data_IF_342483455448
#
_entry.id   IF_342483455448
#
_cell.length_a   1.000
_cell.length_b   1.000
_cell.length_c   1.000
_cell.angle_alpha   90.00
_cell.angle_beta   90.00
_cell.angle_gamma   90.00
#
_symmetry.space_group_name_H-M   'P 1'
#
loop_
_entity.id
_entity.type
_entity.pdbx_description
1 polymer ?
#
# COMPACT_ATOMS: atom_id res chain seq x y z
N UNK A 1 -9.08 -2.26 -4.95
CA UNK A 1 -8.38 -1.01 -6.36
C UNK A 1 -8.14 -1.79 -7.42
N UNK A 2 -6.67 -2.88 -7.33
CA UNK A 2 -5.83 -3.26 -8.19
C UNK A 2 -6.44 -4.70 -8.58
N UNK A 3 -7.65 -4.85 -7.98
CA UNK A 3 -8.28 -6.62 -8.23
C UNK A 3 -9.57 -5.91 -9.81
N UNK A 4 -9.70 -4.81 -9.48
CA UNK A 4 -11.40 -4.35 -10.48
C UNK A 4 -10.27 -3.83 -11.53
N UNK A 5 -8.75 -3.16 -11.76
CA UNK A 5 -8.30 -2.43 -12.69
C UNK A 5 -7.98 -3.89 -13.30
N UNK A 6 -7.26 -4.44 -12.58
CA UNK A 6 -7.04 -5.75 -13.70
C UNK A 6 -7.94 -6.97 -14.37
N UNK A 7 -9.14 -6.82 -13.62
CA UNK A 7 -10.40 -7.49 -14.62
C UNK A 7 -10.91 -6.89 -15.68
N UNK A 8 -11.00 -5.15 -15.15
CA UNK A 8 -11.23 -4.45 -16.60
C UNK A 8 -10.52 -4.71 -17.43
N UNK A 9 -8.68 -4.76 -17.39
CA UNK A 9 -7.95 -5.37 -18.43
C UNK A 9 -8.46 -6.38 -18.88
N UNK A 10 -8.90 -7.22 -18.26
CA UNK A 10 -9.53 -8.91 -19.25
C UNK A 10 -8.57 -9.73 -18.50
N UNK A 11 -7.81 -9.38 -17.58
CA UNK A 11 -6.75 -10.05 -16.77
C UNK A 11 -7.88 -11.31 -15.74
N UNK A 12 -7.17 -12.98 -15.55
CA UNK A 12 -7.43 -13.83 -14.41
C UNK A 12 -7.19 -13.50 -13.59
N UNK A 13 -7.44 -13.09 -12.01
CA UNK A 13 -6.90 -12.68 -10.82
C UNK A 13 -7.09 -13.52 -9.89
N UNK A 14 -6.32 -13.91 -8.85
CA UNK A 14 -6.28 -14.69 -7.66
C UNK A 14 -6.07 -13.13 -6.58
N UNK A 15 -6.85 -12.88 -6.00
CA UNK A 15 -6.22 -12.28 -4.68
C UNK A 15 -6.52 -13.04 -3.58
N UNK A 16 -5.33 -12.91 -2.62
CA UNK A 16 -5.03 -13.37 -1.43
C UNK A 16 -4.71 -12.93 -0.29
N UNK A 17 -5.38 -12.98 0.85
CA UNK A 17 -5.34 -12.18 2.59
C UNK A 17 -5.65 -12.90 3.27
N UNK A 18 -5.10 -12.80 4.30
CA UNK A 18 -5.03 -13.38 5.77
C UNK A 18 -6.15 -13.03 6.87
N UNK A 19 -6.68 -11.77 5.96
CA UNK A 19 -7.86 -11.12 6.84
C UNK A 19 -7.83 -11.08 8.38
N UNK A 20 -6.26 -10.51 8.82
CA UNK A 20 -5.97 -10.64 10.03
C UNK A 20 -6.19 -9.41 10.79
N UNK A 21 -6.77 -9.55 11.99
CA UNK A 21 -7.38 -8.27 13.00
C UNK A 21 -6.75 -7.15 13.50
N UNK A 22 -5.26 -6.81 12.46
CA UNK A 22 -4.72 -5.64 12.76
C UNK A 22 -5.43 -4.39 12.90
N UNK A 23 -6.63 -4.21 12.12
CA UNK A 23 -7.81 -3.23 12.57
C UNK A 23 -9.22 -4.10 11.90
N UNK A 24 -10.42 -3.69 12.40
CA UNK A 24 -11.53 -4.13 11.98
C UNK A 24 -11.54 -4.54 10.86
N UNK A 25 -12.28 -5.75 10.63
CA UNK A 25 -11.67 -7.32 9.60
C UNK A 25 -13.01 -6.72 9.25
N UNK A 26 -14.42 -5.81 9.79
CA UNK A 26 -15.52 -5.90 8.87
C UNK A 26 -14.90 -4.90 7.54
N UNK A 27 -13.55 -4.56 7.53
CA UNK A 27 -13.94 -3.25 6.31
C UNK A 27 -13.32 -4.34 5.13
N UNK A 28 -12.39 -5.58 5.69
CA UNK A 28 -12.07 -6.21 4.49
C UNK A 28 -13.17 -7.32 4.29
N UNK A 29 -13.71 -7.63 4.73
CA UNK A 29 -15.23 -7.86 4.74
C UNK A 29 -15.56 -7.27 3.30
N UNK A 30 -15.97 -6.21 3.80
CA UNK A 30 -16.29 -5.59 2.88
C UNK A 30 -16.17 -4.92 1.98
N UNK A 31 -14.61 -5.09 1.47
CA UNK A 31 -14.14 -4.59 0.53
C UNK A 31 -13.80 -5.76 -0.39
N UNK A 32 -14.06 -7.30 -0.07
CA UNK A 32 -13.89 -8.16 -0.81
C UNK A 32 -15.50 -8.26 -1.11
N UNK A 33 -16.52 -8.11 -0.48
CA UNK A 33 -18.02 -7.95 -0.68
C UNK A 33 -18.56 -7.01 -1.71
N UNK A 34 -17.44 -5.93 -2.44
CA UNK A 34 -17.28 -5.31 -3.03
C UNK A 34 -16.78 -5.70 -4.34
N UNK A 35 -15.76 -6.38 -4.23
CA UNK A 35 -15.64 -7.48 -5.90
C UNK A 35 -15.77 -8.55 -5.60
N UNK A 36 -17.53 -9.18 -5.03
CA UNK A 36 -18.57 -10.21 -4.94
C UNK A 36 -18.08 -11.63 -4.00
N UNK A 37 -17.28 -11.45 -3.04
CA UNK A 37 -16.83 -12.16 -2.37
C UNK A 37 -17.61 -12.30 -0.72
N UNK A 38 -18.18 -13.16 -0.66
CA UNK A 38 -19.01 -12.79 0.40
C UNK A 38 -18.32 -13.26 1.78
N UNK A 39 -18.18 -12.59 3.29
CA UNK A 39 -18.20 -13.23 3.91
C UNK A 39 -18.31 -14.86 4.44
N UNK A 40 -19.17 -15.25 4.20
CA UNK A 40 -20.02 -16.91 4.80
C UNK A 40 -19.69 -17.51 3.73
N UNK A 41 -19.06 -17.40 2.62
CA UNK A 41 -18.69 -18.67 1.50
C UNK A 41 -16.77 -18.29 1.90
N UNK A 42 -16.46 -17.46 2.85
CA UNK A 42 -15.03 -17.65 3.25
C UNK A 42 -14.41 -18.34 4.00
N UNK A 43 -13.94 -19.70 3.68
CA UNK A 43 -13.35 -21.02 4.00
C UNK A 43 -11.64 -20.75 4.25
N UNK A 44 -11.18 -21.21 4.70
CA UNK A 44 -9.49 -20.86 4.76
C UNK A 44 -9.06 -21.94 4.04
N UNK A 45 -8.17 -21.31 3.00
CA UNK A 45 -7.18 -21.92 1.93
C UNK A 45 -8.21 -23.05 1.33
N UNK A 46 -9.36 -22.39 0.91
CA UNK A 46 -10.05 -22.67 -0.30
C UNK A 46 -10.41 -21.41 -1.51
N UNK A 47 -10.26 -21.72 -2.29
CA UNK A 47 -10.41 -20.69 -3.39
C UNK A 47 -11.58 -20.46 -3.97
N UNK A 48 -12.10 -19.32 -3.86
CA UNK A 48 -13.81 -19.08 -4.06
C UNK A 48 -13.56 -18.02 -5.74
N UNK A 49 -14.57 -18.59 -6.20
CA UNK A 49 -15.15 -17.67 -7.35
C UNK A 49 -15.60 -16.52 -7.09
N UNK A 50 -15.39 -15.30 -7.88
CA UNK A 50 -16.68 -14.03 -7.22
C UNK A 50 -18.24 -14.05 -8.13
N UNK A 51 -18.89 -13.96 -7.20
CA UNK A 51 -20.22 -13.81 -7.57
C UNK A 51 -19.88 -12.44 -8.87
N UNK A 52 -19.53 -11.40 -8.40
CA UNK A 52 -19.44 -9.99 -9.27
C UNK A 52 -18.43 -9.76 -10.78
N UNK A 53 -17.20 -10.60 -10.20
CA UNK A 53 -16.59 -10.45 -11.05
C UNK A 53 -15.99 -12.15 -11.90
N UNK A 54 -16.40 -12.63 -12.95
CA UNK A 54 -16.27 -14.28 -13.07
C UNK A 54 -14.49 -14.40 -13.61
N UNK A 55 -13.48 -13.56 -13.71
CA UNK A 55 -12.35 -13.89 -13.67
C UNK A 55 -11.41 -13.45 -12.23
N UNK A 56 -12.21 -13.32 -11.52
CA UNK A 56 -12.04 -13.06 -10.24
C UNK A 56 -11.77 -14.37 -9.14
N UNK A 57 -11.01 -14.94 -8.73
CA UNK A 57 -11.20 -15.60 -7.21
C UNK A 57 -10.57 -15.26 -6.18
N UNK A 58 -10.88 -15.82 -4.90
CA UNK A 58 -10.13 -15.12 -3.72
C UNK A 58 -9.88 -16.79 -2.84
N UNK A 59 -8.74 -16.43 -2.29
CA UNK A 59 -8.05 -17.39 -1.08
C UNK A 59 -8.04 -16.70 0.26
N UNK A 60 -8.13 -17.10 1.16
CA UNK A 60 -8.13 -16.71 2.88
C UNK A 60 -6.81 -17.70 2.89
N UNK A 61 -5.41 -17.19 3.08
CA UNK A 61 -4.37 -17.92 3.37
C UNK A 61 -3.33 -16.93 3.73
N UNK A 62 -2.25 -17.16 4.76
CA UNK A 62 -1.08 -16.44 5.24
C UNK A 62 -0.47 -16.56 4.06
N UNK A 63 0.66 -15.72 4.19
CA UNK A 63 2.09 -15.70 3.05
C UNK A 63 3.19 -16.73 4.19
N UNK A 64 2.87 -16.65 5.57
CA UNK A 64 4.01 -17.39 6.02
C UNK A 64 3.77 -19.13 5.82
N UNK A 65 2.67 -19.56 5.69
CA UNK A 65 1.75 -20.64 4.94
C UNK A 65 2.44 -21.07 3.78
N UNK A 66 3.73 -21.66 4.22
CA UNK A 66 5.02 -22.28 3.03
C UNK A 66 4.25 -23.30 2.16
N UNK A 67 3.68 -24.12 2.52
CA UNK A 67 3.02 -25.04 1.55
C UNK A 67 2.20 -24.83 0.65
N UNK A 68 1.10 -24.27 1.67
CA UNK A 68 -0.54 -23.71 0.94
C UNK A 68 0.11 -23.00 0.02
N UNK A 69 0.76 -21.85 0.01
CA UNK A 69 1.67 -20.80 -0.68
C UNK A 69 1.94 -21.40 -1.99
N UNK A 70 2.77 -22.62 -1.77
CA UNK A 70 3.79 -23.86 -2.62
C UNK A 70 2.84 -24.40 -3.62
N UNK A 71 1.61 -24.98 -3.29
CA UNK A 71 0.79 -25.32 -3.89
C UNK A 71 0.01 -24.35 -4.87
N UNK A 72 -0.29 -23.41 -4.60
CA UNK A 72 -0.68 -22.45 -4.71
C UNK A 72 -0.81 -22.06 -6.44
N UNK A 73 0.75 -21.82 -6.03
CA UNK A 73 1.89 -21.54 -7.03
C UNK A 73 1.58 -22.69 -8.30
N UNK A 74 1.90 -23.55 -7.44
CA UNK A 74 2.20 -25.27 -8.47
C UNK A 74 0.59 -25.05 -9.51
N UNK A 75 -0.52 -24.76 -8.82
CA UNK A 75 -1.53 -25.38 -9.58
C UNK A 75 -2.06 -24.08 -10.27
N UNK A 76 -1.88 -22.71 -10.21
CA UNK A 76 -2.18 -21.48 -10.81
C UNK A 76 -1.85 -21.18 -11.88
N UNK A 77 0.07 -21.69 -12.16
CA UNK A 77 0.72 -21.12 -12.92
C UNK A 77 0.38 -19.77 -13.11
N UNK A 78 1.10 -18.54 -12.03
CA UNK A 78 1.02 -17.11 -12.12
C UNK A 78 1.83 -16.92 -13.23
N UNK A 79 1.39 -15.57 -14.34
CA UNK A 79 2.58 -14.83 -15.27
C UNK A 79 2.72 -13.87 -14.50
N UNK A 80 1.77 -13.20 -13.62
CA UNK A 80 2.46 -11.77 -12.57
C UNK A 80 2.31 -12.01 -11.16
N UNK A 81 2.64 -11.57 -10.22
CA UNK A 81 2.22 -11.33 -8.97
C UNK A 81 2.41 -9.94 -8.65
N UNK A 82 1.43 -9.68 -8.06
CA UNK A 82 1.36 -7.99 -7.19
C UNK A 82 1.41 -8.45 -5.86
N UNK A 83 2.55 -8.45 -5.02
CA UNK A 83 2.69 -8.18 -3.68
C UNK A 83 2.40 -6.66 -3.06
N UNK A 84 1.36 -6.85 -2.27
CA UNK A 84 0.67 -5.27 -1.45
C UNK A 84 0.67 -5.73 -0.49
N UNK A 85 0.80 -7.41 0.20
CA UNK A 85 0.35 -7.85 1.21
C UNK A 85 1.60 -7.01 2.12
N UNK A 86 1.57 -6.75 3.94
CA UNK A 86 2.79 -6.38 4.56
C UNK A 86 1.53 -6.39 5.57
N UNK A 87 2.71 -6.68 7.42
CA UNK A 87 1.97 -5.90 7.86
C UNK A 87 2.51 -4.59 7.86
N UNK A 88 1.77 -3.51 8.25
CA UNK A 88 2.08 -2.34 7.77
C UNK A 88 1.96 -1.82 9.25
N UNK A 89 2.52 -0.24 9.42
CA UNK A 89 2.10 1.14 10.04
C UNK A 89 3.89 0.89 10.86
N UNK A 90 3.96 2.37 10.96
CA UNK A 90 5.63 2.34 11.55
C UNK A 90 5.39 2.06 12.97
N UNK A 91 4.30 2.65 13.79
CA UNK A 91 4.24 2.89 15.14
C UNK A 91 3.98 1.52 15.44
N UNK A 92 3.18 0.64 14.96
CA UNK A 92 2.46 -0.31 15.14
C UNK A 92 4.09 -1.94 15.23
N UNK A 93 4.84 -1.44 14.47
CA UNK A 93 6.06 -1.98 14.63
C UNK A 93 7.26 -1.59 16.13
N UNK A 94 6.31 -1.06 16.54
CA UNK A 94 7.62 -1.03 18.23
C UNK A 94 6.52 -1.62 18.56
N UNK A 95 5.26 -1.61 18.99
CA UNK A 95 4.34 -2.59 20.04
C UNK A 95 4.43 -3.73 19.33
N UNK A 96 4.46 -4.21 18.13
CA UNK A 96 4.74 -5.69 17.47
C UNK A 96 5.60 -6.33 16.58
N UNK A 97 6.57 -5.96 17.32
CA UNK A 97 7.86 -6.24 15.97
C UNK A 97 7.63 -7.49 15.14
N UNK A 98 7.40 -8.80 15.90
CA UNK A 98 7.56 -10.38 15.58
C UNK A 98 6.36 -10.58 14.03
N UNK A 99 5.44 -9.40 14.03
CA UNK A 99 4.19 -9.38 13.02
C UNK A 99 5.46 -9.09 12.07
N UNK A 100 5.89 -7.99 11.94
CA UNK A 100 6.80 -7.79 11.03
C UNK A 100 7.64 -8.40 10.20
N UNK A 101 8.72 -8.90 11.20
CA UNK A 101 9.25 -10.24 10.77
C UNK A 101 8.43 -11.64 9.98
N UNK A 102 7.57 -11.74 10.58
CA UNK A 102 6.67 -12.94 9.86
C UNK A 102 6.11 -12.42 8.75
N UNK A 103 5.54 -11.46 8.52
CA UNK A 103 4.75 -11.08 7.27
C UNK A 103 5.24 -10.65 6.40
N UNK A 104 6.39 -9.82 6.39
CA UNK A 104 7.18 -8.76 5.99
C UNK A 104 8.70 -9.85 5.45
N UNK A 105 8.87 -10.64 6.27
CA UNK A 105 10.39 -11.37 6.04
C UNK A 105 10.21 -12.39 5.43
N UNK A 106 9.64 -13.31 6.64
CA UNK A 106 9.09 -14.98 6.03
C UNK A 106 8.26 -14.65 5.01
N UNK A 107 7.42 -14.26 5.28
CA UNK A 107 5.87 -14.36 4.16
C UNK A 107 6.78 -13.54 2.76
N UNK A 108 7.54 -12.65 3.01
CA UNK A 108 8.29 -12.28 1.30
C UNK A 108 9.14 -13.84 0.87
N UNK A 109 10.05 -13.85 1.69
CA UNK A 109 10.95 -14.72 1.20
C UNK A 109 10.04 -16.24 0.42
N UNK A 110 9.12 -16.45 1.24
CA UNK A 110 8.16 -17.56 0.59
C UNK A 110 7.77 -17.54 -0.66
N UNK A 111 7.28 -16.19 -1.21
CA UNK A 111 6.64 -15.29 -1.99
C UNK A 111 7.83 -15.86 -2.89
N UNK A 112 8.99 -15.22 -2.76
CA UNK A 112 10.40 -15.33 -3.74
C UNK A 112 11.04 -16.83 -4.23
N UNK A 113 10.78 -17.63 -2.86
CA UNK A 113 11.15 -19.15 -3.57
C UNK A 113 10.04 -19.53 -4.34
N UNK A 114 8.51 -18.94 -4.00
CA UNK A 114 7.16 -19.53 -5.44
C UNK A 114 8.11 -19.06 -6.59
N UNK A 115 7.71 -17.57 -7.03
CA UNK A 115 8.58 -16.93 -7.63
C UNK A 115 9.88 -17.43 -8.25
N UNK A 116 10.28 -18.44 -8.31
CA UNK A 116 11.72 -19.05 -7.92
C UNK A 116 11.54 -20.28 -9.09
N UNK A 117 10.75 -21.33 -8.54
CA UNK A 117 9.94 -22.63 -8.32
C UNK A 117 9.38 -22.88 -9.51
N UNK A 118 7.84 -21.53 -9.53
CA UNK A 118 7.31 -21.43 -10.43
C UNK A 118 7.47 -20.26 -11.31
N UNK A 119 8.46 -19.55 -12.44
CA UNK A 119 8.65 -18.71 -13.02
C UNK A 119 7.75 -18.15 -13.19
N UNK A 120 7.93 -16.23 -12.93
CA UNK A 120 6.86 -15.66 -13.30
C UNK A 120 7.10 -14.23 -14.19
N UNK A 121 6.98 -14.41 -15.04
CA UNK A 121 7.06 -12.56 -15.84
C UNK A 121 7.46 -11.83 -15.47
N UNK A 122 6.53 -11.22 -14.03
CA UNK A 122 6.55 -10.13 -12.89
C UNK A 122 6.19 -10.35 -11.52
N UNK A 123 7.21 -9.88 -11.10
CA UNK A 123 6.87 -9.50 -9.43
C UNK A 123 6.87 -8.05 -8.94
N UNK A 124 5.86 -7.48 -8.72
CA UNK A 124 5.63 -6.20 -8.52
C UNK A 124 5.38 -6.59 -6.41
N UNK A 125 6.08 -5.59 -5.80
CA UNK A 125 5.75 -5.94 -4.42
C UNK A 125 5.95 -4.08 -4.20
N UNK A 126 5.00 -3.95 -3.19
CA UNK A 126 4.94 -3.11 -2.06
C UNK A 126 5.81 -2.45 -1.36
N UNK A 127 7.10 -1.88 -1.73
CA UNK A 127 8.35 -0.95 -0.87
C UNK A 127 7.35 0.01 0.00
N UNK A 128 8.05 1.15 0.60
CA UNK A 128 7.35 2.13 0.96
C UNK A 128 8.22 3.29 1.14
N UNK A 129 8.13 4.72 1.02
CA UNK A 129 8.93 5.68 1.46
C UNK A 129 9.57 5.65 3.01
N UNK A 130 8.76 5.20 3.89
CA UNK A 130 9.81 5.38 4.91
C UNK A 130 10.94 4.93 5.39
N UNK A 131 11.27 3.88 4.26
CA UNK A 131 13.13 3.58 3.91
C UNK A 131 13.52 4.86 3.79
N UNK A 132 13.41 5.93 3.34
CA UNK A 132 14.32 7.14 3.43
C UNK A 132 14.58 7.39 4.96
N UNK A 133 14.05 7.08 5.88
CA UNK A 133 14.49 7.53 7.32
C UNK A 133 14.59 8.29 7.59
N UNK A 134 16.15 8.89 8.18
CA UNK A 134 16.88 10.25 8.48
C UNK A 134 17.46 10.84 7.04
N UNK A 135 16.97 10.49 6.06
CA UNK A 135 17.23 11.50 4.41
C UNK A 135 16.88 13.01 4.66
N UNK A 136 17.95 13.63 4.96
CA UNK A 136 17.68 15.28 5.03
C UNK A 136 16.99 15.92 3.24
N UNK A 137 17.57 15.44 2.56
CA UNK A 137 17.52 15.76 1.07
C UNK A 137 15.86 15.10 0.82
N UNK A 138 14.99 16.32 0.34
CA UNK A 138 13.64 16.38 -0.41
C UNK A 138 13.53 17.26 -1.83
N UNK A 139 13.71 16.30 -2.86
CA UNK A 139 12.57 15.14 -2.87
C UNK A 139 13.39 14.25 -2.73
N UNK A 140 12.70 12.92 -2.33
CA UNK A 140 13.37 12.04 -2.43
C UNK A 140 13.48 11.48 -3.88
N UNK A 141 14.56 10.49 -4.31
CA UNK A 141 14.79 10.10 -5.25
C UNK A 141 14.95 8.26 -5.20
N UNK A 142 15.12 7.50 -6.03
CA UNK A 142 14.98 6.27 -5.90
C UNK A 142 16.47 5.86 -5.79
N UNK A 143 17.35 6.81 -6.55
CA UNK A 143 19.10 6.94 -6.07
C UNK A 143 19.18 7.29 -4.95
N UNK A 144 18.17 8.29 -3.81
CA UNK A 144 18.96 8.17 -2.41
C UNK A 144 19.21 7.15 -1.67
N UNK A 145 20.31 7.30 -0.70
CA UNK A 145 20.34 6.56 -0.06
C UNK A 145 19.28 6.14 1.21
N UNK A 146 19.02 4.89 1.46
CA UNK A 146 17.95 4.33 2.15
C UNK A 146 18.31 3.13 2.87
N UNK A 147 19.55 3.30 3.91
CA UNK A 147 20.04 2.47 5.01
C UNK A 147 20.18 3.05 6.12
N UNK A 148 18.84 4.04 6.54
CA UNK A 148 19.36 4.84 8.13
C UNK A 148 17.90 4.54 8.35
N UNK A 149 17.07 3.58 8.37
CA UNK A 149 15.60 3.05 9.42
C UNK A 149 15.30 3.84 10.35
N UNK A 150 14.02 4.69 10.39
CA UNK A 150 13.89 5.07 11.87
C UNK A 150 12.77 4.16 12.62
N UNK A 151 12.86 2.70 11.91
CA UNK A 151 11.32 1.85 12.56
C UNK A 151 11.91 0.61 11.67
N UNK A 152 11.33 -0.29 12.86
CA UNK A 152 11.29 -2.13 11.88
C UNK A 152 10.63 -2.36 10.87
N UNK A 153 9.41 -1.38 10.78
CA UNK A 153 8.68 -1.57 9.67
C UNK A 153 9.30 -0.52 8.06
N UNK A 154 10.03 0.08 8.72
CA UNK A 154 11.13 0.71 7.49
C UNK A 154 12.42 -0.57 6.98
N UNK A 155 13.03 -1.42 7.92
CA UNK A 155 13.87 -1.84 7.71
C UNK A 155 13.47 -3.17 6.99
N UNK A 156 12.49 -3.83 7.43
CA UNK A 156 11.29 -4.64 6.94
C UNK A 156 11.48 -4.39 4.75
N UNK A 157 11.09 -3.35 4.83
CA UNK A 157 10.68 -2.72 3.77
C UNK A 157 11.82 -2.41 3.02
N UNK A 158 12.67 -2.11 3.95
CA UNK A 158 14.35 -1.72 2.98
C UNK A 158 14.88 -3.48 2.73
N UNK A 159 14.55 -3.99 3.89
CA UNK A 159 15.35 -5.83 3.36
C UNK A 159 14.32 -6.30 2.29
N UNK A 160 13.14 -6.40 1.96
CA UNK A 160 12.12 -6.58 0.59
C UNK A 160 13.32 -6.15 -0.51
N UNK A 161 13.82 -5.16 -0.22
CA UNK A 161 14.32 -4.47 -2.01
C UNK A 161 16.01 -5.24 -1.98
N UNK A 162 16.11 -5.33 -0.71
CA UNK A 162 16.98 -5.82 -0.64
C UNK A 162 17.09 -7.40 -1.18
N UNK A 163 16.29 -8.27 -0.71
CA UNK A 163 16.30 -9.90 -0.91
C UNK A 163 15.64 -9.79 -2.57
N UNK A 164 14.83 -8.70 -2.72
CA UNK A 164 14.11 -9.15 -4.46
C UNK A 164 15.40 -8.63 -5.23
N UNK A 165 16.29 -7.58 -4.90
CA UNK A 165 17.82 -7.55 -5.87
C UNK A 165 18.15 -8.75 -5.83
N UNK A 166 18.90 -9.48 -4.90
CA UNK A 166 19.25 -10.86 -4.92
C UNK A 166 18.91 -12.02 -5.70
N UNK A 167 17.12 -12.32 -5.00
CA UNK A 167 16.68 -12.96 -6.12
C UNK A 167 16.29 -12.63 -7.73
N UNK A 168 16.26 -11.64 -8.33
CA UNK A 168 16.10 -10.63 -9.34
C UNK A 168 17.73 -11.29 -10.13
N UNK A 169 18.79 -11.17 -9.62
CA UNK A 169 20.12 -11.27 -9.94
C UNK A 169 20.70 -12.56 -10.34
N UNK A 170 20.18 -13.11 -9.02
CA UNK A 170 20.64 -15.28 -8.87
C UNK A 170 19.79 -15.84 -9.97
N UNK A 171 18.67 -15.69 -9.92
CA UNK A 171 17.67 -16.55 -10.39
C UNK A 171 16.50 -15.61 -12.14
N UNK A 172 17.12 -14.47 -12.43
CA UNK A 172 17.09 -13.55 -13.49
C UNK A 172 15.18 -13.69 -13.34
N UNK A 173 14.42 -13.04 -12.23
CA UNK A 173 12.63 -13.05 -12.00
C UNK A 173 12.89 -11.62 -12.03
N UNK A 174 12.45 -11.39 -13.16
CA UNK A 174 11.81 -9.30 -13.23
C UNK A 174 11.16 -8.97 -12.18
N UNK A 175 11.85 -7.83 -10.95
CA UNK A 175 11.03 -7.68 -9.86
C UNK A 175 10.88 -6.04 -10.40
N UNK A 176 9.97 -5.99 -9.45
CA UNK A 176 10.09 -4.18 -9.65
C UNK A 176 9.39 -3.66 -7.93
N UNK A 177 10.23 -3.16 -7.00
CA UNK A 177 9.42 -2.40 -5.50
C UNK A 177 9.01 -1.25 -6.03
N UNK A 178 7.76 -1.04 -5.14
CA UNK A 178 7.24 0.70 -5.18
C UNK A 178 7.06 0.60 -3.94
N UNK A 179 7.76 1.98 -3.79
CA UNK A 179 8.03 3.25 -2.78
C UNK A 179 6.61 4.11 -2.17
N UNK A 180 5.40 3.28 -2.23
CA UNK A 180 4.35 4.32 -1.74
C UNK A 180 4.29 4.80 -0.60
N UNK A 181 4.01 6.27 -0.95
CA UNK A 181 3.71 7.66 -0.23
C UNK A 181 2.36 7.39 0.24
N UNK A 182 2.21 8.47 0.89
CA UNK A 182 0.88 8.61 1.86
C UNK A 182 -0.62 8.50 0.50
N UNK A 183 -0.67 7.25 0.57
CA UNK A 183 -1.86 6.82 -0.11
C UNK A 183 -3.51 7.04 0.59
N UNK A 184 -4.24 7.95 -0.16
CA UNK A 184 -5.52 8.49 0.86
C UNK A 184 -6.59 7.88 -0.22
N UNK A 185 -7.95 7.88 0.42
CA UNK A 185 -9.26 8.02 -0.38
C UNK A 185 -10.29 6.77 0.21
N UNK A 186 -10.95 6.50 -1.13
CA UNK A 186 -12.45 5.72 -0.37
C UNK A 186 -11.53 3.89 -0.18
N UNK A 187 -12.10 3.64 1.17
CA UNK A 187 -11.45 1.85 1.07
C UNK A 187 -9.93 1.89 2.06
N UNK A 188 -9.34 3.35 2.54
CA UNK A 188 -8.65 3.60 3.19
C UNK A 188 -8.67 2.93 4.44
N UNK A 189 -7.44 2.73 4.54
CA UNK A 189 -6.76 1.84 6.56
C UNK A 189 -7.79 3.01 7.26
N UNK A 190 -8.14 2.26 8.19
CA UNK A 190 -8.98 3.62 9.42
C UNK A 190 -7.84 3.87 10.30
N UNK A 191 -6.45 3.12 10.20
CA UNK A 191 -5.83 3.62 11.17
C UNK A 191 -4.65 4.59 10.74
N UNK A 192 -4.88 5.38 9.51
CA UNK A 192 -4.17 6.22 8.86
C UNK A 192 -5.05 7.61 9.26
N UNK A 193 -4.14 8.81 8.76
CA UNK A 193 -4.34 9.91 9.59
C UNK A 193 -5.22 10.55 8.37
N UNK A 194 -5.75 10.46 7.61
CA UNK A 194 -7.12 10.65 6.55
C UNK A 194 -8.14 9.98 7.44
N UNK A 195 -8.02 9.08 7.46
CA UNK A 195 -9.59 8.26 8.23
C UNK A 195 -9.78 8.79 9.37
N UNK A 196 -8.53 8.82 10.72
CA UNK A 196 -8.41 9.09 11.74
C UNK A 196 -9.44 10.55 11.98
N UNK A 197 -8.89 11.62 11.38
CA UNK A 197 -9.36 12.99 11.27
C UNK A 197 -10.44 13.21 10.87
N UNK A 198 -10.76 12.28 9.50
CA UNK A 198 -12.60 12.36 9.08
C UNK A 198 -12.96 11.81 9.94
N UNK A 199 -12.93 10.72 10.49
CA UNK A 199 -13.87 10.23 11.81
C UNK A 199 -14.22 11.36 12.69
N UNK A 200 -12.92 11.59 13.19
CA UNK A 200 -13.01 12.28 14.77
C UNK A 200 -13.98 13.60 14.54
N UNK A 201 -13.42 14.51 13.48
CA UNK A 201 -14.15 15.95 12.67
C UNK A 201 -15.70 15.60 12.58
N UNK A 202 -16.18 14.62 12.02
CA UNK A 202 -17.50 14.13 11.75
C UNK A 202 -18.22 13.86 13.30
N UNK A 203 -17.33 13.35 14.31
CA UNK A 203 -17.87 12.78 15.23
C UNK A 203 -18.00 14.16 16.25
N UNK A 204 -17.06 15.44 16.26
CA UNK A 204 -17.01 16.36 17.40
C UNK A 204 -15.81 15.51 17.76
N UNK A 205 -14.96 14.66 17.44
CA UNK A 205 -13.88 14.39 18.78
C UNK A 205 -12.75 15.14 18.28
N UNK A 206 -11.95 15.46 19.58
CA UNK A 206 -10.45 15.72 19.32
C UNK A 206 -9.61 15.00 18.24
N UNK A 207 -8.81 15.82 17.30
CA UNK A 207 -7.78 15.06 16.29
C UNK A 207 -6.49 15.40 17.42
N UNK A 208 -5.66 14.51 16.94
CA UNK A 208 -4.05 14.39 17.51
C UNK A 208 -3.57 15.45 16.68
N UNK A 209 -2.84 16.39 16.52
CA UNK A 209 -2.14 17.22 15.56
C UNK A 209 -0.57 16.62 16.12
N UNK A 210 -0.08 15.81 15.94
CA UNK A 210 1.49 15.98 15.75
C UNK A 210 2.84 17.18 15.30
N UNK A 211 4.07 17.24 16.14
CA UNK A 211 4.46 17.75 15.67
C UNK A 211 3.93 19.48 15.53
N UNK A 212 3.44 19.68 16.49
CA UNK A 212 2.32 21.19 16.67
C UNK A 212 1.77 21.52 15.28
N UNK A 213 1.65 20.38 14.41
CA UNK A 213 1.16 20.78 12.90
C UNK A 213 2.08 21.12 11.82
N UNK A 214 3.12 20.86 12.00
CA UNK A 214 4.74 21.49 11.10
C UNK A 214 5.31 20.24 10.63
N UNK A 215 3.93 19.58 9.65
CA UNK A 215 4.79 18.56 9.49
C UNK A 215 3.96 18.33 7.61
N UNK A 216 5.09 17.99 6.43
CA UNK A 216 4.28 18.16 5.17
C UNK A 216 4.00 16.84 4.68
N UNK A 217 3.14 15.95 4.14
CA UNK A 217 2.74 14.67 3.66
C UNK A 217 2.90 15.04 2.02
N UNK A 218 3.32 14.07 1.20
CA UNK A 218 3.09 13.88 0.24
C UNK A 218 1.50 12.51 0.12
N UNK A 219 0.57 13.64 -0.46
CA UNK A 219 -0.46 12.79 -0.24
C UNK A 219 -1.14 12.78 -1.86
N UNK A 220 -1.23 11.26 -1.98
CA UNK A 220 -1.57 10.48 -3.30
C UNK A 220 -3.15 10.09 -3.59
N UNK A 221 -4.20 10.49 -4.30
CA UNK A 221 -5.45 9.77 -4.09
C UNK A 221 -5.05 8.41 -5.37
N UNK A 222 -5.97 7.83 -4.62
CA UNK A 222 -6.19 6.01 -4.66
C UNK A 222 -6.22 5.86 -5.72
N UNK A 223 -6.74 6.50 -7.20
CA UNK A 223 -7.14 6.43 -8.45
C UNK A 223 -6.04 6.95 -8.94
N UNK A 224 -5.16 7.66 -8.72
CA UNK A 224 -3.91 8.01 -9.23
C UNK A 224 -2.59 7.06 -9.02
N UNK A 225 -2.61 6.48 -7.91
CA UNK A 225 -2.47 5.26 -7.53
C UNK A 225 -2.03 4.07 -8.26
N UNK A 226 -3.58 3.60 -8.84
CA UNK A 226 -3.77 2.49 -8.92
C UNK A 226 -3.07 2.81 -10.90
N UNK A 227 -3.63 4.48 -11.33
CA UNK A 227 -3.10 4.48 -12.75
C UNK A 227 -1.80 4.28 -12.95
N UNK A 228 -0.85 3.93 -11.87
CA UNK A 228 0.99 4.75 -11.80
C UNK A 228 0.89 2.66 -11.67
N UNK A 229 0.36 2.37 -10.83
CA UNK A 229 0.74 0.78 -10.29
C UNK A 229 0.84 -0.05 -11.74
N UNK A 230 -0.48 0.27 -12.25
CA UNK A 230 -1.38 -0.47 -13.41
C UNK A 230 -0.21 -0.30 -14.88
N UNK A 231 0.10 0.51 -15.07
CA UNK A 231 1.55 0.75 -15.38
C UNK A 231 2.47 0.31 -15.88
N UNK A 232 3.03 0.15 -14.20
CA UNK A 232 4.52 -0.92 -13.71
C UNK A 232 4.02 -2.21 -13.72
N UNK A 233 2.67 -2.92 -13.42
CA UNK A 233 2.00 -4.52 -13.59
C UNK A 233 2.61 -4.70 -14.89
N UNK A 234 2.49 -4.03 -16.15
CA UNK A 234 2.56 -4.11 -17.56
C UNK A 234 3.51 -4.18 -17.69
N UNK A 235 4.63 -3.68 -17.24
CA UNK A 235 6.11 -3.39 -17.83
C UNK A 235 7.43 -3.82 -17.12
N UNK A 236 7.34 -5.63 -17.11
CA UNK A 236 8.42 -5.94 -16.37
C UNK A 236 9.87 -5.55 -17.57
N UNK A 237 10.85 -5.49 -16.37
CA UNK A 237 12.24 -4.94 -16.62
C UNK A 237 12.64 -6.41 -17.76
N UNK A 238 13.41 -5.83 -18.48
CA UNK A 238 14.79 -6.98 -19.60
C UNK A 238 16.08 -6.46 -19.49
N UNK A 239 16.04 -5.64 -18.34
CA UNK A 239 17.76 -5.73 -18.14
C UNK A 239 18.41 -7.01 -18.06
N UNK A 240 19.81 -6.84 -18.01
CA UNK A 240 21.15 -7.95 -17.45
C UNK A 240 20.48 -8.62 -16.38
N UNK A 241 19.96 -7.53 -15.21
CA UNK A 241 19.48 -7.69 -13.73
C UNK A 241 18.17 -6.72 -13.86
N UNK A 242 17.05 -7.68 -13.69
CA UNK A 242 15.80 -7.20 -14.06
C UNK A 242 15.06 -6.81 -12.51
N UNK A 243 15.92 -5.96 -12.07
CA UNK A 243 15.47 -5.09 -10.92
C UNK A 243 15.40 -3.60 -11.35
N UNK A 244 14.01 -3.17 -10.72
CA UNK A 244 13.57 -2.29 -11.06
C UNK A 244 13.21 -0.87 -9.20
N UNK A 245 13.32 -0.04 -8.94
CA UNK A 245 12.44 0.90 -7.70
C UNK A 245 11.89 1.80 -8.48
N UNK A 246 10.39 2.44 -8.07
CA UNK A 246 9.85 3.15 -8.23
C UNK A 246 9.27 4.28 -7.02
N UNK A 247 9.73 5.31 -7.29
CA UNK A 247 8.38 5.80 -6.35
C UNK A 247 7.41 6.52 -6.98
N UNK A 248 6.26 6.10 -6.03
CA UNK A 248 4.97 6.37 -6.42
C UNK A 248 4.17 7.47 -5.55
N UNK A 249 3.85 8.50 -5.93
CA UNK A 249 3.34 9.78 -4.95
C UNK A 249 2.53 10.84 -5.84
N UNK A 250 2.08 12.23 -5.48
CA UNK A 250 1.68 12.87 -6.22
C UNK A 250 3.22 14.11 -6.28
N UNK A 251 3.99 14.07 -5.81
CA UNK A 251 5.37 15.27 -5.70
C UNK A 251 4.57 16.56 -5.37
N UNK A 252 4.20 16.66 -4.83
CA UNK A 252 3.60 18.01 -4.11
C UNK A 252 2.79 17.94 -2.74
N UNK A 253 3.97 18.04 -1.90
CA UNK A 253 3.46 17.91 -0.56
C UNK A 253 2.48 18.74 0.14
N UNK A 254 1.75 18.37 0.66
CA UNK A 254 0.57 19.63 1.61
C UNK A 254 1.47 19.50 2.53
N UNK A 255 1.18 20.91 3.44
CA UNK A 255 1.05 21.29 5.12
C UNK A 255 -0.24 20.01 5.85
N UNK A 256 0.52 19.64 6.59
CA UNK A 256 -0.27 19.04 7.43
C UNK A 256 -1.92 19.79 8.08
N UNK A 257 -1.75 20.97 8.35
CA UNK A 257 -2.70 22.04 8.63
C UNK A 257 -3.72 22.67 7.61
N UNK A 258 -3.16 22.47 6.35
CA UNK A 258 -4.29 22.70 4.91
C UNK A 258 -5.16 21.51 4.89
N UNK A 259 -4.17 20.09 5.04
CA UNK A 259 -5.16 18.73 4.91
C UNK A 259 -5.49 19.09 5.68
N UNK A 260 -5.71 19.24 7.11
CA UNK A 260 -6.60 19.43 7.93
C UNK A 260 -7.96 20.66 7.57
N UNK A 261 -7.26 21.56 7.39
CA UNK A 261 -8.30 22.69 7.04
C UNK A 261 -8.97 22.33 5.82
N UNK A 262 -8.69 21.25 4.84
CA UNK A 262 -9.93 20.66 3.22
C UNK A 262 -10.60 19.65 4.13
N UNK A 263 -10.27 18.85 4.90
CA UNK A 263 -11.23 18.06 5.67
C UNK A 263 -12.34 19.03 6.19
N UNK A 264 -12.01 20.00 7.13
CA UNK A 264 -12.78 20.68 8.41
C UNK A 264 -13.81 21.43 6.68
N UNK A 265 -13.32 22.14 5.77
CA UNK A 265 -14.13 22.73 4.67
C UNK A 265 -15.22 21.58 4.35
N UNK A 266 -14.67 20.75 3.72
CA UNK A 266 -15.45 19.10 3.08
C UNK A 266 -16.58 19.16 3.87
N UNK A 267 -16.04 18.45 5.44
CA UNK A 267 -17.36 18.07 6.23
C UNK A 267 -18.28 19.34 6.93
N UNK A 268 -18.00 20.74 6.85
CA UNK A 268 -18.71 21.73 6.94
C UNK A 268 -18.55 21.80 8.52
N UNK A 269 -17.48 21.19 9.49
CA UNK A 269 -17.08 21.01 10.80
C UNK A 269 -15.57 21.57 11.11
N UNK A 270 -15.47 22.12 12.31
CA UNK A 270 -13.82 22.39 12.30
C UNK A 270 -13.29 21.89 13.55
N UNK A 271 -12.48 21.43 13.32
CA UNK A 271 -11.81 19.96 14.19
C UNK A 271 -11.43 21.10 15.43
N UNK A 272 -11.31 19.75 16.98
CA UNK A 272 -10.81 20.41 18.15
C UNK A 272 -9.02 19.60 17.92
N UNK A 273 -8.75 20.74 17.76
CA UNK A 273 -6.89 20.15 17.32
C UNK A 273 -6.62 20.34 18.66
N UNK A 274 -6.22 18.85 19.35
CA UNK A 274 -4.65 18.97 20.27
C UNK A 274 -3.12 18.56 20.21
N UNK A 275 -2.90 20.07 19.76
CA UNK A 275 -1.45 19.88 19.54
C UNK A 275 -0.64 18.96 20.20
N UNK A 276 0.43 17.99 19.86
CA UNK A 276 1.51 17.47 20.08
C UNK A 276 2.90 17.59 19.89
N UNK A 277 4.05 17.13 20.76
CA UNK A 277 5.52 16.73 20.09
C UNK A 277 4.93 15.52 19.41
N UNK A 278 6.63 16.06 18.50
CA UNK A 278 6.85 15.06 17.42
C UNK A 278 6.94 13.47 18.08
N UNK A 279 6.22 12.92 17.32
CA UNK A 279 6.09 11.12 17.03
C UNK A 279 7.30 10.37 17.24
N UNK A 280 7.79 9.34 18.08
CA UNK A 280 9.18 8.47 17.35
C UNK A 280 8.71 7.80 16.42
N UNK A 281 9.74 7.99 15.56
CA UNK A 281 9.23 6.68 14.53
C UNK A 281 9.06 7.93 13.08
N UNK A 282 8.53 8.99 13.47
CA UNK A 282 7.56 10.00 12.29
C UNK A 282 8.90 10.99 11.70
N UNK A 283 9.11 11.64 10.36
CA UNK A 283 9.23 12.49 9.84
C UNK A 283 9.00 13.77 9.75
N UNK A 284 9.47 14.47 9.45
CA UNK A 284 8.98 16.24 9.33
C UNK A 284 8.29 16.11 8.10
N UNK A 285 8.83 15.96 6.97
CA UNK A 285 8.40 15.66 5.62
C UNK A 285 8.44 14.69 4.78
N UNK A 286 7.76 14.24 3.79
CA UNK A 286 7.54 13.12 2.57
C UNK A 286 7.29 13.26 1.30
N UNK A 287 8.46 13.34 0.88
CA UNK A 287 8.36 14.97 -0.63
C UNK A 287 9.18 13.61 -1.87
N UNK A 288 7.89 12.81 -2.88
CA UNK A 288 8.17 12.39 -4.03
C UNK A 288 9.07 12.49 -4.98
N UNK A 289 10.24 12.22 -5.32
CA UNK A 289 10.68 12.25 -6.92
C UNK A 289 9.91 11.55 -7.18
N UNK A 290 9.38 11.13 -8.70
CA UNK A 290 8.10 10.90 -9.47
C UNK A 290 8.93 10.57 -10.80
N UNK A 291 10.27 11.82 -11.13
CA UNK A 291 10.51 11.68 -12.44
C UNK A 291 10.49 11.10 -13.19
N UNK A 292 10.97 9.10 -12.65
CA UNK A 292 11.75 8.37 -13.37
C UNK A 292 10.35 7.82 -14.02
N UNK A 293 9.41 7.40 -13.07
CA UNK A 293 7.92 7.11 -13.08
C UNK A 293 7.36 7.72 -14.93
N UNK A 294 7.41 9.26 -14.28
CA UNK A 294 6.80 10.27 -15.44
C UNK A 294 8.25 9.73 -16.58
N UNK A 295 8.86 9.74 -16.73
CA UNK A 295 9.60 9.10 -17.95
C UNK A 295 9.24 7.63 -18.76
N UNK A 296 9.33 6.84 -17.46
CA UNK A 296 8.98 5.37 -17.92
C UNK A 296 7.92 5.46 -18.75
N UNK A 297 7.20 5.94 -17.81
CA UNK A 297 5.48 5.21 -18.58
C UNK A 297 4.32 6.51 -18.28
N UNK A 298 5.17 7.94 -18.30
CA UNK A 298 4.08 9.28 -18.69
C UNK A 298 2.79 9.18 -17.37
N UNK A 299 3.36 8.65 -15.99
CA UNK A 299 2.98 8.74 -14.86
C UNK A 299 2.63 10.54 -14.53
N UNK A 300 1.30 11.18 -14.35
CA UNK A 300 1.11 11.98 -13.76
C UNK A 300 0.18 11.83 -12.91
N UNK A 301 -0.09 12.11 -11.64
CA UNK A 301 -1.34 12.69 -10.93
C UNK A 301 -1.85 13.60 -11.33
N UNK A 302 -3.30 13.37 -11.20
CA UNK A 302 -3.59 14.68 -11.32
C UNK A 302 -5.07 15.21 -10.48
N UNK A 303 -5.10 14.33 -9.75
CA UNK A 303 -6.40 14.41 -8.68
C UNK A 303 -5.85 15.89 -7.47
N UNK A 304 -6.54 16.41 -7.08
CA UNK A 304 -6.31 17.45 -6.12
C UNK A 304 -6.67 17.36 -4.86
N UNK A 305 -5.95 17.91 -3.77
CA UNK A 305 -6.83 17.57 -2.38
C UNK A 305 -7.66 17.53 -2.06
N UNK A 306 -8.47 18.68 -2.78
CA UNK A 306 -9.70 19.16 -2.28
C UNK A 306 -10.70 18.43 -3.15
N UNK A 307 -10.53 17.20 -4.16
CA UNK A 307 -11.27 16.62 -5.10
C UNK A 307 -10.99 15.36 -4.63
N UNK A 308 -10.16 15.23 -3.92
CA UNK A 308 -9.67 13.85 -3.40
C UNK A 308 -10.40 13.63 -2.34
N UNK A 309 -10.45 14.59 -1.43
CA UNK A 309 -11.28 14.54 0.16
C UNK A 309 -12.85 14.41 -0.06
N UNK A 310 -12.84 15.25 -1.23
CA UNK A 310 -14.60 15.29 -1.35
C UNK A 310 -14.85 14.19 -1.99
N UNK A 311 -14.26 13.16 -2.35
CA UNK A 311 -14.52 11.95 -3.31
C UNK A 311 -14.63 10.95 -1.92
N UNK A 312 -13.80 11.37 -1.27
CA UNK A 312 -13.42 10.43 -0.02
C UNK A 312 -14.53 10.52 1.54
N UNK A 313 -14.75 12.01 1.82
CA UNK A 313 -15.87 12.11 2.42
C UNK A 313 -17.42 11.51 1.75
N UNK A 314 -17.29 11.50 0.66
CA UNK A 314 -18.75 11.28 0.01
C UNK A 314 -18.98 9.39 0.44
N UNK A 315 -17.87 8.99 -0.09
CA UNK A 315 -17.55 7.26 0.69
C UNK A 315 -17.42 7.60 1.68
N UNK A 316 -16.84 8.13 2.74
CA UNK A 316 -17.29 7.69 4.16
C UNK A 316 -18.76 8.03 4.82
N UNK A 317 -19.11 9.15 4.17
CA UNK A 317 -20.51 9.19 4.76
C UNK A 317 -21.70 7.96 4.33
N UNK A 318 -21.28 7.94 2.85
CA UNK A 318 -22.19 6.56 2.31
C UNK A 318 -22.20 4.83 3.43
N UNK A 319 -20.74 5.08 3.77
CA UNK A 319 -19.92 3.48 4.23
C UNK A 319 -20.43 3.54 5.68
N UNK A 320 -20.40 4.43 6.74
CA UNK A 320 -20.20 4.63 8.20
C UNK A 320 -21.60 5.40 8.45
N UNK A 321 -22.65 5.81 7.21
CA UNK A 321 -24.40 6.05 8.36
C UNK A 321 -25.00 5.74 7.61
N UNK A 322 -24.46 4.27 7.46
CA UNK A 322 -25.68 3.17 7.21
C UNK A 322 -26.50 2.41 7.98
#
# INVERSE_FOLDING_TARGET
YTVKALVAQGCEVVGLDNINSYYDVQLKYDRLADTGITKESIEKDILLPSAKYPSYRFIKMDLTDREGLTNLFKDEHFDIVANLAAQAGVRYSIENPYAYIESNIVGFLNLLECCRHYPVNHLVYASSSSIYGLNDKVPYAETDKADSPVSLYAATKKSNELMAHAYSKLYSIPTTGVRFFTVYGPWGRPDMAPCLFMKAILNGDPIKVFNNGQMRRDFTYIDDIIAGLMKIIAHPSADPIPFYIYNIGNSAPVELMDFISVIEKTAGKTAIKQMMGMQPGDVVCTYADTGRLEKDFGYKPSTSIEEGIQKFYDWYVGYFNK
#
